data_IF_146568455883
#
_entry.id   IF_146568455883
#
_cell.length_a   1.000
_cell.length_b   1.000
_cell.length_c   1.000
_cell.angle_alpha   90.00
_cell.angle_beta   90.00
_cell.angle_gamma   90.00
#
_symmetry.space_group_name_H-M   'P 1'
#
loop_
_entity.id
_entity.type
_entity.pdbx_description
1 polymer ?
#
# COMPACT_ATOMS: atom_id res chain seq x y z
N UNK A 1 28.90 6.46 -24.52
CA UNK A 1 28.85 7.25 -23.49
C UNK A 1 27.86 6.66 -23.11
N UNK A 2 27.94 5.74 -21.54
CA UNK A 2 26.97 5.60 -20.76
C UNK A 2 26.64 6.73 -20.01
N UNK A 3 25.02 6.98 -20.42
CA UNK A 3 24.40 8.15 -19.12
C UNK A 3 23.79 7.10 -18.09
N UNK A 4 25.19 7.41 -16.58
CA UNK A 4 24.59 6.60 -15.64
C UNK A 4 23.47 7.06 -14.47
N UNK A 5 22.20 6.68 -15.10
CA UNK A 5 20.61 6.84 -14.95
C UNK A 5 20.87 6.48 -13.07
N UNK A 6 21.14 7.54 -12.38
CA UNK A 6 21.12 7.87 -11.14
C UNK A 6 19.65 7.06 -10.72
N UNK A 7 19.40 5.79 -9.99
CA UNK A 7 18.03 5.54 -9.92
C UNK A 7 17.23 6.02 -8.63
N UNK A 8 18.31 6.96 -7.85
CA UNK A 8 17.96 7.83 -6.74
C UNK A 8 16.96 8.52 -7.27
N UNK A 9 17.23 9.62 -8.34
CA UNK A 9 16.23 10.56 -9.15
C UNK A 9 15.15 10.05 -9.32
N UNK A 10 14.47 8.56 -10.06
CA UNK A 10 13.35 8.17 -10.01
C UNK A 10 13.07 7.54 -9.04
N UNK A 11 13.24 7.32 -7.73
CA UNK A 11 13.11 7.67 -6.48
C UNK A 11 12.18 8.73 -5.98
N UNK A 12 12.86 9.88 -6.64
CA UNK A 12 12.21 11.15 -6.05
C UNK A 12 11.12 11.67 -7.19
N UNK A 13 11.08 10.96 -8.02
CA UNK A 13 9.92 11.01 -8.93
C UNK A 13 8.54 10.51 -8.59
N UNK A 14 9.02 9.61 -7.94
CA UNK A 14 7.18 8.93 -7.09
C UNK A 14 7.40 10.07 -5.66
N UNK A 15 7.84 10.69 -5.46
CA UNK A 15 7.18 11.91 -5.02
C UNK A 15 6.45 12.74 -5.82
N UNK A 16 6.30 12.97 -6.91
CA UNK A 16 5.23 13.92 -7.93
C UNK A 16 4.12 12.91 -8.02
N UNK A 17 4.50 11.57 -8.04
CA UNK A 17 2.81 10.61 -7.87
C UNK A 17 2.46 10.72 -6.84
N UNK A 18 3.11 10.72 -5.42
CA UNK A 18 2.41 10.83 -4.03
C UNK A 18 1.63 12.00 -4.18
N UNK A 19 1.38 13.37 -5.05
CA UNK A 19 0.65 13.94 -5.25
C UNK A 19 -0.66 13.78 -5.85
N UNK A 20 -0.59 12.65 -6.49
CA UNK A 20 -1.88 11.64 -7.29
C UNK A 20 -3.14 11.19 -6.06
N UNK A 21 -2.20 10.39 -5.03
CA UNK A 21 -2.38 9.90 -3.52
C UNK A 21 -2.78 10.88 -2.74
N UNK A 22 -2.60 12.11 -2.83
CA UNK A 22 -3.01 13.33 -1.98
C UNK A 22 -4.34 14.12 -2.74
N UNK A 23 -4.47 13.45 -3.78
CA UNK A 23 -6.17 14.35 -5.37
C UNK A 23 -7.33 13.81 -4.13
N UNK A 24 -8.10 14.98 -3.74
CA UNK A 24 -9.28 15.22 -3.69
C UNK A 24 -10.22 13.64 -4.19
N UNK A 25 -10.64 13.24 -3.36
CA UNK A 25 -11.60 12.28 -3.04
C UNK A 25 -12.64 13.04 -4.21
N UNK A 26 -12.39 12.62 -5.28
CA UNK A 26 -13.27 12.82 -6.27
C UNK A 26 -15.02 12.43 -5.78
N UNK A 27 -16.36 13.24 -5.49
CA UNK A 27 -17.29 12.86 -4.77
C UNK A 27 -18.37 12.17 -5.30
N UNK A 28 -18.36 11.84 -7.22
CA UNK A 28 -19.06 11.40 -7.80
C UNK A 28 -19.16 9.66 -7.51
N UNK A 29 -18.20 9.28 -6.68
CA UNK A 29 -17.60 7.78 -6.38
C UNK A 29 -19.19 6.91 -6.00
N UNK A 30 -19.73 6.06 -6.48
CA UNK A 30 -20.84 5.40 -5.95
C UNK A 30 -19.76 4.55 -4.59
N UNK A 31 -20.75 4.85 -3.43
CA UNK A 31 -20.13 4.46 -1.83
C UNK A 31 -21.36 3.23 -1.82
N UNK A 32 -20.69 2.54 -2.71
CA UNK A 32 -21.52 1.05 -2.31
C UNK A 32 -20.83 0.11 -1.59
N UNK A 33 -21.99 -0.06 -0.26
CA UNK A 33 -21.45 -0.93 0.70
C UNK A 33 -20.92 -1.97 0.66
N UNK A 34 -20.87 -2.77 -0.71
CA UNK A 34 -20.19 -4.32 -1.14
C UNK A 34 -18.81 -3.87 -1.43
N UNK A 35 -18.21 -2.75 -2.57
CA UNK A 35 -16.66 -2.48 -2.30
C UNK A 35 -16.30 -1.71 -1.17
N UNK A 36 -16.75 -1.53 -0.20
CA UNK A 36 -16.56 -1.04 0.87
C UNK A 36 -16.17 -1.74 1.69
N UNK A 37 -17.28 -3.56 2.08
CA UNK A 37 -17.12 -4.48 2.56
C UNK A 37 -16.25 -5.52 1.67
N UNK A 38 -15.97 -5.70 0.96
CA UNK A 38 -14.49 -6.49 -0.30
C UNK A 38 -13.73 -6.17 0.43
N UNK A 39 -13.23 -4.58 0.40
CA UNK A 39 -11.91 -3.83 0.75
C UNK A 39 -11.70 -3.83 2.36
N UNK A 40 -12.73 -4.04 2.83
CA UNK A 40 -12.57 -4.18 4.77
C UNK A 40 -11.86 -5.88 4.67
N UNK A 41 -12.97 -6.64 4.48
CA UNK A 41 -12.58 -7.87 4.99
C UNK A 41 -10.98 -8.10 4.38
N UNK A 42 -10.72 -7.90 2.59
CA UNK A 42 -9.05 -7.73 2.53
C UNK A 42 -8.27 -7.22 3.24
N UNK A 43 -8.40 -6.16 4.23
CA UNK A 43 -7.91 -5.53 5.08
C UNK A 43 -7.66 -6.60 6.26
N UNK A 44 -8.74 -6.96 6.96
CA UNK A 44 -8.82 -8.02 8.16
C UNK A 44 -7.57 -9.40 7.84
N UNK A 45 -7.68 -9.56 6.82
CA UNK A 45 -6.87 -11.09 6.03
C UNK A 45 -5.50 -10.80 6.25
N UNK A 46 -4.71 -9.51 5.70
CA UNK A 46 -4.04 -9.08 6.09
C UNK A 46 -3.16 -9.04 7.29
N UNK A 47 -4.17 -8.13 8.09
CA UNK A 47 -3.83 -8.21 9.61
C UNK A 47 -3.73 -9.60 10.47
N UNK A 48 -4.41 -10.15 10.24
CA UNK A 48 -4.42 -11.24 11.00
C UNK A 48 -3.07 -12.38 10.22
N UNK A 49 -3.05 -12.19 9.18
CA UNK A 49 -1.73 -12.85 8.67
C UNK A 49 -0.43 -12.09 9.19
N UNK A 50 -0.55 -11.10 9.34
CA UNK A 50 0.60 -10.58 9.92
C UNK A 50 1.19 -10.57 11.31
N UNK A 51 -0.05 -10.53 12.09
CA UNK A 51 -0.60 -11.10 13.44
C UNK A 51 0.41 -12.53 13.31
N UNK A 52 0.10 -13.54 12.87
CA UNK A 52 -0.08 -14.50 13.03
C UNK A 52 2.11 -14.69 12.35
N UNK A 53 2.32 -14.28 11.43
CA UNK A 53 3.79 -14.17 11.23
C UNK A 53 4.29 -13.64 11.95
N UNK A 54 4.08 -12.11 12.71
CA UNK A 54 5.12 -12.32 13.72
C UNK A 54 4.68 -13.06 15.27
N UNK A 55 3.87 -14.03 15.65
CA UNK A 55 4.00 -14.95 16.37
C UNK A 55 4.35 -16.29 15.85
N UNK A 56 4.73 -16.13 15.30
CA UNK A 56 5.43 -17.20 14.40
C UNK A 56 6.69 -17.33 14.41
N UNK A 57 7.10 -15.89 14.56
CA UNK A 57 8.61 -15.30 14.25
C UNK A 57 9.04 -15.02 15.56
N UNK A 58 8.59 -14.74 16.15
CA UNK A 58 8.54 -14.40 18.11
C UNK A 58 8.66 -16.29 18.18
N UNK A 59 7.99 -16.92 17.92
CA UNK A 59 8.26 -18.04 18.53
C UNK A 59 9.25 -19.35 18.02
N UNK A 60 9.76 -19.29 16.58
CA UNK A 60 10.57 -19.86 15.44
C UNK A 60 12.30 -19.28 15.97
N UNK A 61 12.06 -17.98 16.06
CA UNK A 61 13.49 -17.48 15.43
C UNK A 61 13.96 -17.32 16.71
N UNK A 62 12.79 -16.10 17.92
CA UNK A 62 13.43 -16.04 19.02
C UNK A 62 13.80 -16.98 20.46
#
# INVERSE_FOLDING_TARGET
MEDKKNGFKEFFKMGEVAGYFFRKKDPSRPSNFNIKAMHTINKISILMFLVCMVILFVRYVL
#
